data_IF_716609511271
#
_entry.id   IF_716609511271
#
_cell.length_a   1.000
_cell.length_b   1.000
_cell.length_c   1.000
_cell.angle_alpha   90.00
_cell.angle_beta   90.00
_cell.angle_gamma   90.00
#
_symmetry.space_group_name_H-M   'P 1'
#
loop_
_entity.id
_entity.type
_entity.pdbx_description
1 polymer ?
#
# COMPACT_ATOMS: atom_id res chain seq x y z
N UNK A 1 27.95 7.87 -1.20
CA UNK A 1 26.39 7.13 -0.97
C UNK A 1 25.84 8.68 0.37
N UNK A 2 24.78 9.01 0.24
CA UNK A 2 24.27 10.20 1.15
C UNK A 2 23.87 9.04 2.61
N UNK A 3 24.20 9.11 3.39
CA UNK A 3 23.45 8.36 4.50
C UNK A 3 22.73 8.89 5.04
N UNK A 4 21.39 7.77 5.40
CA UNK A 4 20.17 8.16 6.39
C UNK A 4 20.48 8.27 7.70
N UNK A 5 19.92 9.92 7.69
CA UNK A 5 20.00 10.24 9.29
C UNK A 5 18.55 10.32 9.93
N UNK A 6 17.49 10.52 9.31
CA UNK A 6 16.27 10.36 9.80
C UNK A 6 15.24 9.27 9.72
N UNK A 7 14.87 9.01 11.12
CA UNK A 7 13.98 7.66 11.25
C UNK A 7 12.93 7.72 10.14
N UNK A 8 12.11 8.85 9.78
CA UNK A 8 11.30 8.94 9.02
C UNK A 8 11.45 8.69 7.84
N UNK A 9 12.34 9.29 7.54
CA UNK A 9 12.97 8.21 6.13
C UNK A 9 13.09 7.54 5.77
N UNK A 10 13.98 6.45 6.97
CA UNK A 10 14.51 5.10 7.08
C UNK A 10 12.97 4.61 7.08
N UNK A 11 11.91 4.57 7.63
CA UNK A 11 10.74 3.84 7.26
C UNK A 11 9.80 3.96 6.52
N UNK A 12 10.08 4.75 5.90
CA UNK A 12 9.50 5.00 4.41
C UNK A 12 9.88 4.11 3.58
N UNK A 13 11.65 3.84 3.59
CA UNK A 13 12.38 3.34 2.44
C UNK A 13 11.99 1.85 2.85
N UNK A 14 12.66 1.56 4.21
CA UNK A 14 11.93 0.22 4.80
C UNK A 14 10.95 -0.28 4.45
N UNK A 15 9.97 1.00 4.73
CA UNK A 15 8.16 0.11 4.54
C UNK A 15 8.22 -0.06 2.87
N UNK A 16 8.64 0.72 1.90
CA UNK A 16 8.37 0.27 0.13
C UNK A 16 9.11 -1.16 0.36
N UNK A 17 10.45 -1.30 0.63
CA UNK A 17 11.06 -2.72 0.45
C UNK A 17 10.70 -3.76 0.73
N UNK A 18 9.82 -3.62 2.06
CA UNK A 18 10.27 -4.48 2.74
C UNK A 18 8.64 -5.52 3.10
N UNK A 19 7.69 -5.12 1.55
CA UNK A 19 6.45 -5.72 1.61
C UNK A 19 6.37 -6.95 1.00
N UNK A 20 6.10 -8.12 1.50
CA UNK A 20 6.11 -9.78 1.03
C UNK A 20 5.18 -9.42 -0.01
N UNK A 21 5.08 -10.36 -1.21
CA UNK A 21 4.04 -10.26 -2.03
C UNK A 21 4.26 -12.11 -2.48
N UNK A 22 2.96 -12.91 -1.89
CA UNK A 22 2.61 -14.10 -2.39
C UNK A 22 2.19 -14.25 -4.19
N UNK A 23 1.66 -13.44 -4.56
CA UNK A 23 1.76 -13.68 -5.97
C UNK A 23 2.89 -13.60 -7.08
N UNK A 24 3.80 -12.51 -6.50
CA UNK A 24 4.48 -12.67 -7.54
C UNK A 24 6.18 -14.12 -6.35
N UNK A 25 5.63 -14.38 -5.73
CA UNK A 25 6.46 -15.50 -4.78
C UNK A 25 8.01 -14.52 -3.82
N UNK A 26 7.59 -13.21 -3.53
CA UNK A 26 8.46 -12.82 -2.91
C UNK A 26 8.05 -12.40 -1.18
N UNK A 27 8.36 -14.01 -0.79
CA UNK A 27 8.66 -14.34 0.65
C UNK A 27 9.12 -13.53 1.64
N UNK A 28 10.33 -13.40 0.94
CA UNK A 28 11.54 -12.81 2.25
C UNK A 28 12.47 -11.49 1.44
N UNK A 29 13.10 -10.16 2.28
CA UNK A 29 13.72 -9.77 1.48
C UNK A 29 15.29 -9.52 2.37
N UNK A 30 16.49 -9.01 1.98
CA UNK A 30 17.26 -8.87 2.74
C UNK A 30 18.21 -7.39 2.61
N UNK A 31 17.82 -6.88 4.12
CA UNK A 31 18.53 -5.70 4.15
C UNK A 31 19.84 -5.59 4.47
N UNK A 32 20.81 -5.00 3.55
CA UNK A 32 22.44 -4.97 3.68
C UNK A 32 22.75 -3.46 4.11
N UNK A 33 23.12 -3.14 5.32
CA UNK A 33 23.46 -1.91 5.95
C UNK A 33 25.11 -1.42 5.48
N UNK A 34 25.34 -0.59 5.11
CA UNK A 34 26.40 -0.25 4.56
C UNK A 34 27.11 0.89 5.45
N UNK A 35 26.16 1.97 5.71
CA UNK A 35 26.17 2.90 6.38
C UNK A 35 25.87 2.78 8.04
N UNK A 36 25.31 2.13 8.86
CA UNK A 36 25.37 1.63 10.04
C UNK A 36 23.79 2.78 10.01
N UNK A 37 22.81 2.94 9.15
CA UNK A 37 21.61 2.70 9.00
C UNK A 37 20.52 2.23 9.97
N UNK A 38 20.73 1.26 10.14
CA UNK A 38 20.15 0.07 10.59
C UNK A 38 20.45 0.94 12.60
N UNK A 39 20.88 1.66 13.03
CA UNK A 39 20.94 2.46 14.03
C UNK A 39 19.40 2.77 14.21
N UNK A 40 18.51 2.92 13.27
CA UNK A 40 17.66 3.91 13.42
C UNK A 40 16.24 2.93 13.74
N UNK A 41 16.27 1.85 13.95
CA UNK A 41 15.46 0.72 14.35
C UNK A 41 14.86 1.13 16.41
N UNK A 42 13.87 0.90 16.15
CA UNK A 42 13.25 1.18 17.51
C UNK A 42 13.28 -0.12 17.98
N UNK A 43 12.90 -0.05 18.89
CA UNK A 43 11.71 -1.44 19.83
C UNK A 43 10.44 -1.85 19.40
N UNK A 44 9.92 -1.34 18.50
CA UNK A 44 8.72 -2.05 18.18
C UNK A 44 9.34 -2.57 16.43
N UNK A 45 10.11 -2.00 16.04
CA UNK A 45 10.04 -2.52 15.04
C UNK A 45 11.17 -3.64 14.69
N UNK A 46 11.47 -4.76 16.61
CA UNK A 46 12.19 -5.73 16.48
C UNK A 46 11.20 -6.60 16.97
N UNK A 47 11.17 -8.10 16.32
CA UNK A 47 10.94 -9.15 16.58
C UNK A 47 10.61 -9.58 18.15
N UNK A 48 9.33 -9.35 18.88
CA UNK A 48 9.48 -9.63 20.11
C UNK A 48 9.56 -11.37 20.27
N UNK A 49 10.95 -12.20 20.67
CA UNK A 49 10.75 -13.16 21.08
C UNK A 49 12.35 -13.31 21.06
N UNK A 50 12.69 -14.73 21.61
CA UNK A 50 13.71 -15.55 21.54
C UNK A 50 14.38 -15.49 20.28
N UNK A 51 15.38 -15.05 19.67
CA UNK A 51 15.98 -15.48 18.19
C UNK A 51 15.89 -16.86 17.75
N UNK A 52 15.37 -16.58 17.20
CA UNK A 52 15.41 -18.52 16.66
C UNK A 52 16.43 -19.12 16.23
N UNK A 53 16.80 -20.06 17.02
CA UNK A 53 18.12 -20.93 16.70
C UNK A 53 18.13 -21.03 15.31
N UNK A 54 19.44 -21.11 14.86
CA UNK A 54 19.60 -21.73 13.73
C UNK A 54 20.22 -23.30 13.45
N UNK A 55 19.42 -23.85 12.35
CA UNK A 55 19.51 -25.61 13.13
C UNK A 55 21.09 -25.90 12.55
N UNK A 56 21.45 -26.49 13.97
CA UNK A 56 22.96 -26.90 14.55
C UNK A 56 23.13 -28.04 13.97
N UNK A 57 22.39 -28.94 13.16
CA UNK A 57 22.74 -30.28 12.56
C UNK A 57 23.85 -30.12 11.76
N UNK A 58 24.72 -31.33 11.98
CA UNK A 58 24.92 -31.41 10.39
C UNK A 58 24.44 -31.40 8.78
N UNK A 59 24.89 -30.27 7.95
CA UNK A 59 24.17 -29.80 6.65
C UNK A 59 24.70 -30.93 6.07
N UNK A 60 23.97 -32.46 5.74
CA UNK A 60 24.08 -33.37 5.42
C UNK A 60 22.72 -34.20 4.47
N UNK A 61 21.78 -33.88 4.85
CA UNK A 61 20.41 -34.26 4.31
C UNK A 61 20.61 -33.66 2.64
N UNK A 62 19.78 -34.59 1.96
CA UNK A 62 19.44 -34.27 0.65
C UNK A 62 17.68 -34.50 0.83
N UNK A 63 16.88 -33.47 -0.42
CA UNK A 63 15.74 -33.58 -0.70
C UNK A 63 15.43 -33.61 -2.00
N UNK A 64 14.91 -34.54 -2.52
CA UNK A 64 14.45 -34.29 -3.94
C UNK A 64 13.27 -34.78 -4.31
N UNK A 65 12.88 -35.26 -5.36
CA UNK A 65 11.58 -35.10 -5.75
C UNK A 65 10.55 -34.34 -7.48
N UNK A 66 9.47 -35.03 -7.68
CA UNK A 66 8.79 -34.44 -8.71
C UNK A 66 7.68 -33.63 -8.33
N UNK A 67 7.39 -32.96 -9.34
CA UNK A 67 6.42 -31.84 -9.19
C UNK A 67 5.33 -31.96 -10.59
N UNK A 68 4.33 -32.56 -10.25
CA UNK A 68 3.45 -32.37 -11.08
C UNK A 68 1.85 -31.63 -10.78
N UNK A 69 1.21 -32.53 -12.09
CA UNK A 69 0.13 -31.63 -12.11
C UNK A 69 -1.37 -32.25 -11.64
N UNK A 70 -2.26 -32.12 -10.55
CA UNK A 70 -2.89 -32.14 -9.37
C UNK A 70 -3.59 -33.78 -10.35
N UNK A 71 -4.25 -33.09 -11.26
CA UNK A 71 -5.76 -33.21 -11.79
C UNK A 71 -5.54 -34.31 -13.48
N UNK A 72 -4.34 -33.85 -13.66
CA UNK A 72 -3.89 -34.61 -15.12
C UNK A 72 -2.45 -35.78 -15.16
N UNK A 73 -1.98 -35.28 -13.95
CA UNK A 73 -0.92 -36.44 -13.89
C UNK A 73 0.57 -35.81 -14.62
N UNK A 74 0.27 -34.83 -15.18
CA UNK A 74 1.69 -34.36 -16.24
C UNK A 74 2.77 -33.88 -15.27
N UNK A 75 3.85 -34.08 -15.53
CA UNK A 75 5.32 -33.40 -14.80
C UNK A 75 5.48 -31.72 -15.29
N UNK A 76 5.09 -31.34 -14.54
CA UNK A 76 5.66 -29.91 -14.25
C UNK A 76 6.98 -29.29 -14.52
N UNK A 77 7.58 -28.72 -16.04
CA UNK A 77 8.90 -28.71 -16.32
C UNK A 77 8.60 -26.90 -16.18
N UNK A 78 9.95 -26.25 -15.22
CA UNK A 78 10.48 -25.25 -14.84
C UNK A 78 9.10 -24.51 -13.26
N UNK A 79 9.17 -25.53 -12.84
CA UNK A 79 8.36 -25.18 -11.45
C UNK A 79 9.06 -24.79 -10.43
N UNK A 80 9.40 -23.47 -10.24
CA UNK A 80 10.31 -23.08 -8.90
C UNK A 80 9.80 -23.66 -7.46
N UNK A 81 11.04 -24.52 -7.11
CA UNK A 81 11.07 -24.86 -5.81
C UNK A 81 12.62 -24.43 -4.62
N UNK A 82 12.33 -24.02 -3.79
CA UNK A 82 12.52 -23.45 -2.82
C UNK A 82 12.58 -23.77 -1.22
N UNK A 83 13.70 -24.22 -0.78
CA UNK A 83 13.53 -25.04 0.41
C UNK A 83 14.30 -23.48 1.67
N UNK A 84 13.29 -23.56 2.70
CA UNK A 84 13.62 -22.63 4.23
C UNK A 84 14.49 -24.00 4.74
N UNK A 85 15.54 -23.59 5.25
CA UNK A 85 16.10 -23.76 6.36
C UNK A 85 16.20 -23.54 7.67
N UNK A 86 15.72 -21.90 7.68
CA UNK A 86 15.64 -20.82 8.67
C UNK A 86 15.19 -19.71 8.40
N UNK A 87 15.07 -18.82 9.40
CA UNK A 87 14.30 -17.65 9.54
C UNK A 87 14.56 -17.20 8.71
N UNK A 88 15.80 -17.25 8.02
CA UNK A 88 16.38 -16.12 7.10
C UNK A 88 17.33 -16.78 6.20
N UNK A 89 16.83 -17.90 6.27
CA UNK A 89 17.87 -18.73 5.36
C UNK A 89 17.20 -20.01 4.50
N UNK A 90 17.23 -19.55 3.13
CA UNK A 90 16.57 -20.40 2.54
C UNK A 90 17.42 -20.91 0.98
N UNK A 91 17.65 -22.04 0.46
CA UNK A 91 18.24 -22.48 -0.86
C UNK A 91 17.14 -23.03 -2.01
N UNK A 92 17.82 -21.94 -2.99
CA UNK A 92 16.76 -22.24 -4.40
C UNK A 92 16.19 -20.44 -4.67
N UNK A 93 15.51 -19.95 -5.60
CA UNK A 93 14.64 -21.35 -6.64
C UNK A 93 15.39 -22.23 -7.29
N UNK A 94 15.59 -23.10 -7.44
CA UNK A 94 15.90 -24.25 -8.58
C UNK A 94 14.28 -24.28 -9.61
N UNK A 95 14.65 -24.14 -10.68
CA UNK A 95 13.63 -25.04 -11.59
C UNK A 95 13.62 -26.46 -11.84
N UNK A 96 12.52 -27.33 -11.91
CA UNK A 96 12.63 -28.80 -12.46
C UNK A 96 12.62 -28.94 -13.63
N UNK A 97 13.64 -29.76 -13.86
CA UNK A 97 13.61 -30.20 -15.46
C UNK A 97 12.34 -30.58 -16.21
N UNK A 98 13.13 -31.43 -17.41
CA UNK A 98 11.80 -31.70 -18.46
C UNK A 98 10.89 -32.82 -17.59
N UNK A 99 11.10 -33.69 -16.66
CA UNK A 99 10.80 -34.63 -15.91
C UNK A 99 10.21 -34.43 -15.06
N UNK A 100 9.93 -32.82 -14.55
CA UNK A 100 9.55 -32.03 -13.39
C UNK A 100 9.91 -32.42 -12.31
N UNK A 101 11.45 -33.27 -12.08
CA UNK A 101 12.46 -33.47 -11.03
C UNK A 101 13.04 -32.26 -10.69
N UNK A 102 13.55 -32.62 -9.27
CA UNK A 102 14.13 -31.31 -8.50
C UNK A 102 15.15 -32.11 -7.62
N UNK A 103 16.38 -31.54 -7.00
CA UNK A 103 16.85 -32.03 -5.76
C UNK A 103 17.62 -30.72 -5.49
N UNK A 104 18.03 -30.96 -4.28
CA UNK A 104 18.49 -30.05 -2.80
C UNK A 104 19.62 -31.33 -2.26
N UNK A 105 20.61 -30.55 -1.96
CA UNK A 105 21.66 -31.32 -0.93
C UNK A 105 22.36 -30.58 0.02
N UNK A 106 23.04 -31.08 0.64
CA UNK A 106 23.44 -29.83 1.99
C UNK A 106 22.71 -29.32 3.11
N UNK A 107 21.29 -30.00 3.23
CA UNK A 107 20.38 -29.59 3.91
C UNK A 107 20.52 -29.70 5.55
N UNK A 108 20.43 -28.92 6.71
CA UNK A 108 20.25 -29.49 7.46
C UNK A 108 19.09 -30.77 8.62
N UNK A 109 19.50 -31.54 8.95
CA UNK A 109 18.32 -32.58 9.58
C UNK A 109 17.40 -31.94 10.77
N UNK A 110 15.84 -32.30 10.48
CA UNK A 110 15.05 -31.93 11.07
C UNK A 110 14.11 -31.22 10.18
N UNK A 111 13.00 -30.58 10.24
CA UNK A 111 11.64 -30.26 9.92
C UNK A 111 11.85 -28.85 9.19
N UNK A 112 12.42 -28.77 7.56
CA UNK A 112 12.19 -28.16 6.61
C UNK A 112 11.17 -27.64 5.92
N UNK A 113 10.87 -25.97 5.43
CA UNK A 113 9.82 -25.60 4.95
C UNK A 113 9.85 -25.45 3.03
N UNK A 114 9.49 -27.05 2.39
CA UNK A 114 9.58 -26.73 0.93
C UNK A 114 8.54 -25.98 0.33
N UNK A 115 8.61 -24.78 -0.92
CA UNK A 115 7.95 -24.11 -1.12
C UNK A 115 7.93 -24.09 -2.63
N UNK A 116 6.74 -24.49 -3.33
CA UNK A 116 7.14 -25.29 -4.90
C UNK A 116 5.91 -24.11 -5.37
N UNK A 117 6.46 -23.64 -6.79
CA UNK A 117 5.54 -22.65 -7.62
C UNK A 117 5.57 -23.10 -8.79
N UNK A 118 4.66 -22.88 -9.88
CA UNK A 118 4.26 -23.14 -11.13
C UNK A 118 3.76 -22.00 -11.68
N UNK A 119 3.74 -21.42 -13.00
CA UNK A 119 2.91 -20.56 -13.60
C UNK A 119 1.77 -21.26 -14.25
N UNK A 120 0.36 -20.54 -13.58
CA UNK A 120 -0.54 -21.28 -13.76
C UNK A 120 -1.37 -22.08 -12.76
N UNK A 121 -0.56 -22.41 -11.58
CA UNK A 121 -0.33 -23.51 -10.54
C UNK A 121 -0.49 -22.25 -9.05
N UNK A 122 -1.39 -23.39 -8.81
CA UNK A 122 -1.41 -22.36 -6.87
C UNK A 122 -0.15 -22.64 -6.08
N UNK A 123 0.84 -22.01 -5.46
CA UNK A 123 1.78 -21.91 -4.94
C UNK A 123 1.43 -23.00 -3.40
N UNK A 124 2.41 -24.12 -3.43
CA UNK A 124 2.23 -25.11 -1.98
C UNK A 124 3.55 -25.16 -1.20
N UNK A 125 3.22 -24.67 0.15
CA UNK A 125 4.05 -24.65 1.20
C UNK A 125 3.67 -26.21 1.63
N UNK A 126 5.14 -26.97 2.07
CA UNK A 126 5.11 -28.42 2.60
C UNK A 126 5.89 -28.17 4.13
N UNK A 127 5.79 -28.73 5.15
CA UNK A 127 6.79 -29.21 6.32
C UNK A 127 7.50 -30.31 5.58
N UNK A 128 8.71 -30.87 5.44
CA UNK A 128 9.18 -32.00 5.37
C UNK A 128 10.05 -32.27 6.61
N UNK A 129 10.23 -33.43 7.00
CA UNK A 129 11.49 -34.04 7.80
C UNK A 129 12.77 -34.69 6.82
N UNK A 130 13.84 -33.95 7.76
CA UNK A 130 14.67 -34.44 7.12
C UNK A 130 16.42 -35.22 8.19
N UNK A 131 16.51 -36.29 7.81
CA UNK A 131 17.67 -36.99 8.74
C UNK A 131 18.42 -36.77 7.93
N UNK A 132 20.05 -36.47 8.92
CA UNK A 132 21.16 -36.53 8.54
C UNK A 132 21.96 -37.62 7.59
N UNK A 133 22.16 -36.98 6.88
CA UNK A 133 23.41 -38.27 5.59
C UNK A 133 21.93 -39.02 4.83
N UNK A 134 20.69 -38.42 4.77
CA UNK A 134 19.37 -39.23 4.70
C UNK A 134 18.97 -38.57 2.74
N UNK A 135 18.93 -39.39 2.01
CA UNK A 135 17.47 -38.54 0.95
C UNK A 135 16.34 -38.75 1.11
N UNK A 136 15.28 -37.62 1.78
CA UNK A 136 14.18 -37.86 1.57
C UNK A 136 13.32 -37.65 -0.21
N UNK A 137 12.93 -38.54 -0.73
CA UNK A 137 12.19 -38.44 -1.89
C UNK A 137 10.37 -38.15 -1.43
N UNK A 138 9.69 -37.06 -2.54
CA UNK A 138 8.54 -36.58 -2.34
C UNK A 138 8.38 -35.73 -3.62
N UNK A 139 6.48 -36.48 -3.63
CA UNK A 139 5.96 -36.18 -4.93
C UNK A 139 5.16 -34.87 -4.72
N UNK A 140 4.85 -34.02 -5.38
CA UNK A 140 3.85 -32.97 -5.20
C UNK A 140 3.20 -32.40 -5.91
N UNK A 141 1.78 -32.74 -5.98
CA UNK A 141 0.57 -32.55 -6.78
C UNK A 141 0.93 -30.90 -6.71
N UNK A 142 0.81 -30.37 -7.78
CA UNK A 142 0.39 -28.80 -8.03
C UNK A 142 -1.14 -28.87 -8.21
N UNK A 143 -1.98 -27.76 -8.01
CA UNK A 143 -3.75 -27.96 -8.59
C UNK A 143 -3.53 -26.97 -9.26
N UNK A 144 -3.82 -26.27 -10.32
CA UNK A 144 -4.71 -25.50 -11.12
C UNK A 144 -4.32 -24.39 -10.26
N UNK A 145 -4.23 -22.74 -10.60
CA UNK A 145 -4.30 -22.17 -9.81
C UNK A 145 -6.08 -21.38 -9.86
N UNK A 146 -6.74 -21.91 -8.86
CA UNK A 146 -7.90 -21.38 -8.29
C UNK A 146 -7.52 -19.75 -8.65
N UNK A 147 -8.11 -18.88 -9.64
CA UNK A 147 -8.14 -17.43 -9.71
C UNK A 147 -8.52 -17.11 -7.96
N UNK A 148 -7.87 -17.26 -7.18
CA UNK A 148 -7.82 -16.12 -6.02
C UNK A 148 -7.86 -14.73 -5.51
N UNK A 149 -8.77 -14.23 -6.50
CA UNK A 149 -8.90 -12.89 -6.59
C UNK A 149 -8.41 -12.36 -5.36
N UNK A 150 -7.60 -11.63 -4.95
CA UNK A 150 -7.15 -10.80 -3.90
C UNK A 150 -8.66 -10.24 -3.86
N UNK A 151 -9.79 -10.24 -2.83
CA UNK A 151 -10.55 -9.37 -2.28
C UNK A 151 -9.91 -8.39 -1.94
N UNK A 152 -10.30 -7.32 -1.78
CA UNK A 152 -10.68 -5.55 -1.49
C UNK A 152 -11.63 -5.53 -1.27
N UNK A 153 -11.83 -6.18 0.28
CA UNK A 153 -12.62 -5.80 1.18
C UNK A 153 -12.43 -4.43 1.44
N UNK A 154 -13.06 -3.88 1.19
CA UNK A 154 -13.76 -2.31 1.61
C UNK A 154 -15.02 -2.08 2.03
N UNK A 155 -15.27 -1.44 3.78
CA UNK A 155 -16.42 -1.38 3.83
C UNK A 155 -17.50 -1.17 2.94
N UNK A 156 -18.62 -1.85 2.57
CA UNK A 156 -19.43 -1.96 1.40
C UNK A 156 -19.14 -2.41 0.43
N UNK A 157 -18.10 -2.83 -0.44
CA UNK A 157 -17.51 -3.28 -1.54
C UNK A 157 -16.88 -4.56 -1.64
N UNK A 158 -17.38 -5.43 -2.41
CA UNK A 158 -16.33 -6.72 -2.60
C UNK A 158 -16.03 -6.28 -3.98
N UNK A 159 -14.42 -6.67 -4.15
CA UNK A 159 -13.98 -5.80 -5.67
C UNK A 159 -13.15 -7.66 -5.58
N UNK A 160 -12.92 -8.26 -6.67
CA UNK A 160 -12.81 -9.31 -7.12
C UNK A 160 -11.55 -8.94 -8.15
N UNK A 161 -10.24 -9.21 -7.80
CA UNK A 161 -9.38 -8.90 -9.25
C UNK A 161 -8.90 -10.73 -9.84
N UNK A 162 -10.20 -10.67 -10.82
CA UNK A 162 -9.58 -11.65 -11.62
C UNK A 162 -8.71 -10.76 -12.60
N UNK A 163 -8.17 -10.76 -14.13
CA UNK A 163 -7.78 -10.33 -14.74
C UNK A 163 -8.59 -9.06 -15.43
N UNK A 164 -9.41 -8.87 -15.02
CA UNK A 164 -10.46 -7.83 -14.92
C UNK A 164 -10.72 -7.52 -13.60
N UNK A 165 -10.82 -6.32 -13.16
CA UNK A 165 -11.42 -5.82 -11.90
C UNK A 165 -12.94 -5.80 -12.03
N UNK A 166 -13.36 -6.56 -11.18
CA UNK A 166 -15.24 -6.56 -11.14
C UNK A 166 -15.51 -5.82 -9.63
N UNK A 167 -16.24 -4.71 -9.88
CA UNK A 167 -17.25 -3.78 -8.73
C UNK A 167 -18.75 -4.38 -8.72
N UNK A 168 -18.75 -4.48 -7.43
CA UNK A 168 -20.49 -4.63 -6.32
C UNK A 168 -21.42 -3.68 -6.69
N UNK A 169 -22.30 -3.43 -7.23
CA UNK A 169 -23.28 -2.57 -6.22
C UNK A 169 -24.36 -3.07 -5.71
N UNK A 170 -24.00 -2.58 -3.91
CA UNK A 170 -25.45 -3.41 -3.11
C UNK A 170 -26.38 -2.72 -3.32
N UNK A 171 -26.44 -1.22 -3.82
CA UNK A 171 -28.16 -0.87 -3.95
C UNK A 171 -28.80 -1.15 -5.36
N UNK A 172 -27.74 -1.85 -6.04
CA UNK A 172 -28.52 -2.84 -7.47
C UNK A 172 -28.67 -3.96 -7.58
N UNK A 173 -27.50 -4.61 -7.39
CA UNK A 173 -27.40 -5.62 -7.12
C UNK A 173 -26.13 -6.08 -8.28
N UNK A 174 -25.91 -5.09 -8.94
CA UNK A 174 -25.06 -5.27 -10.43
C UNK A 174 -23.48 -5.36 -9.89
N UNK A 175 -23.18 -6.21 -10.81
CA UNK A 175 -21.88 -6.07 -11.14
C UNK A 175 -21.06 -5.43 -12.28
N UNK A 176 -19.99 -4.34 -12.39
CA UNK A 176 -19.47 -3.26 -13.13
C UNK A 176 -18.03 -3.77 -13.41
N UNK A 177 -17.86 -4.04 -14.60
CA UNK A 177 -16.67 -3.34 -15.04
C UNK A 177 -15.65 -2.71 -14.77
N UNK A 178 -14.52 -2.51 -14.47
CA UNK A 178 -13.74 -1.09 -14.07
C UNK A 178 -13.69 0.19 -14.84
N UNK A 179 -14.17 -0.31 -16.34
CA UNK A 179 -14.72 0.84 -17.74
C UNK A 179 -16.26 1.31 -17.24
N UNK A 180 -17.24 0.49 -16.75
CA UNK A 180 -18.36 0.02 -16.53
C UNK A 180 -18.88 1.45 -14.84
N UNK A 181 -17.55 1.13 -14.39
CA UNK A 181 -17.68 1.59 -13.00
C UNK A 181 -17.24 2.81 -12.95
N UNK A 182 -16.33 2.85 -13.34
CA UNK A 182 -15.82 4.39 -14.06
C UNK A 182 -16.68 5.30 -14.73
N UNK A 183 -17.66 4.82 -15.60
CA UNK A 183 -18.73 5.61 -16.61
C UNK A 183 -19.78 5.96 -15.12
N UNK A 184 -19.76 4.57 -14.53
CA UNK A 184 -21.35 4.76 -13.69
C UNK A 184 -20.20 6.29 -12.25
N UNK A 185 -19.36 6.16 -12.18
CA UNK A 185 -18.84 7.66 -11.05
C UNK A 185 -19.05 8.68 -11.55
N UNK A 186 -18.59 8.78 -12.92
CA UNK A 186 -18.55 9.90 -13.76
C UNK A 186 -20.12 10.52 -13.81
N UNK A 187 -21.08 9.81 -14.25
CA UNK A 187 -22.57 9.87 -13.73
C UNK A 187 -22.99 10.78 -12.96
N UNK A 188 -22.80 10.33 -11.57
CA UNK A 188 -22.97 10.36 -10.22
C UNK A 188 -21.84 11.48 -10.00
N UNK A 189 -21.11 11.89 -10.17
CA UNK A 189 -20.30 12.80 -10.40
C UNK A 189 -21.52 14.05 -10.80
N UNK A 190 -21.50 14.12 -12.27
CA UNK A 190 -22.43 15.09 -13.12
C UNK A 190 -23.59 15.58 -12.95
N UNK A 191 -24.19 14.61 -12.18
CA UNK A 191 -25.53 14.77 -11.50
C UNK A 191 -25.00 15.98 -10.20
N UNK A 192 -24.34 15.61 -9.26
CA UNK A 192 -24.21 16.77 -8.80
C UNK A 192 -23.45 17.82 -8.81
N UNK A 193 -22.44 17.73 -9.38
CA UNK A 193 -21.27 19.36 -9.81
C UNK A 193 -21.50 18.88 -11.73
N UNK A 194 -22.11 19.22 -12.44
CA UNK A 194 -22.11 19.72 -13.98
C UNK A 194 -21.05 20.23 -14.32
N UNK A 195 -19.75 20.93 -13.61
CA UNK A 195 -18.61 21.08 -13.74
C UNK A 195 -17.05 21.04 -12.79
N UNK A 196 -16.35 21.52 -13.91
CA UNK A 196 -15.18 21.72 -12.46
C UNK A 196 -15.41 22.32 -11.77
N UNK A 197 -15.30 23.78 -12.02
CA UNK A 197 -16.15 24.92 -10.90
C UNK A 197 -17.11 24.62 -9.87
N UNK A 198 -18.19 24.01 -10.29
CA UNK A 198 -18.96 23.53 -9.20
C UNK A 198 -18.82 22.54 -8.48
N UNK A 199 -18.09 21.34 -8.67
CA UNK A 199 -17.48 20.47 -7.78
C UNK A 199 -16.22 20.99 -7.08
N UNK A 200 -15.38 21.88 -7.53
CA UNK A 200 -14.71 22.60 -6.51
C UNK A 200 -15.10 23.27 -5.54
N UNK A 201 -16.35 24.07 -6.04
CA UNK A 201 -16.86 24.72 -4.65
C UNK A 201 -17.37 23.85 -3.77
N UNK A 202 -17.94 22.66 -4.20
CA UNK A 202 -18.36 21.68 -3.24
C UNK A 202 -17.10 21.28 -2.39
N UNK A 203 -15.67 20.89 -2.80
CA UNK A 203 -14.72 20.54 -2.77
C UNK A 203 -13.99 20.99 -1.66
N UNK A 204 -14.32 22.26 -1.62
CA UNK A 204 -13.52 23.51 -0.35
C UNK A 204 -13.94 23.78 0.47
N UNK A 205 -15.05 23.49 0.55
CA UNK A 205 -16.08 23.69 1.66
C UNK A 205 -16.13 22.01 2.14
N UNK A 206 -15.74 22.12 3.75
CA UNK A 206 -15.20 20.93 4.04
C UNK A 206 -16.89 19.85 4.40
N UNK A 207 -18.34 20.74 4.74
CA UNK A 207 -18.99 20.36 5.37
C UNK A 207 -19.71 20.13 3.69
N UNK A 208 -19.67 20.56 3.19
CA UNK A 208 -20.53 20.41 1.39
C UNK A 208 -18.87 19.39 1.02
N UNK A 209 -18.14 19.08 0.88
CA UNK A 209 -17.04 18.05 0.60
C UNK A 209 -17.85 16.69 1.42
N UNK A 210 -17.41 16.58 2.85
CA UNK A 210 -18.19 15.31 3.80
C UNK A 210 -19.67 14.83 2.79
N UNK A 211 -20.46 16.30 2.88
CA UNK A 211 -21.79 15.34 2.66
C UNK A 211 -21.47 14.48 1.17
N UNK A 212 -20.75 15.23 0.31
CA UNK A 212 -21.11 14.97 -0.98
C UNK A 212 -20.15 13.29 -1.16
N UNK A 213 -18.87 13.30 -0.59
CA UNK A 213 -18.34 11.81 -0.34
C UNK A 213 -19.15 10.89 0.24
N UNK A 214 -19.96 11.48 1.31
CA UNK A 214 -20.92 10.15 1.87
C UNK A 214 -22.07 10.13 0.99
N UNK A 215 -22.49 10.79 0.17
CA UNK A 215 -23.27 10.45 -0.68
C UNK A 215 -22.75 9.65 -2.03
N UNK A 216 -22.24 10.09 -2.52
CA UNK A 216 -21.21 8.70 -3.19
C UNK A 216 -20.86 7.05 -2.85
N UNK A 217 -20.42 7.49 -1.09
CA UNK A 217 -20.47 5.72 -0.44
C UNK A 217 -21.97 5.62 -0.61
N UNK A 218 -22.96 5.98 -0.39
CA UNK A 218 -24.78 5.41 -0.75
C UNK A 218 -24.31 5.16 -1.76
N UNK A 219 -24.15 5.51 -2.71
CA UNK A 219 -24.61 4.61 -4.24
C UNK A 219 -23.32 3.64 -4.57
N UNK A 220 -22.84 3.31 -3.52
CA UNK A 220 -21.74 2.24 -3.50
C UNK A 220 -20.13 2.60 -4.52
N UNK A 221 -19.79 4.04 -4.05
CA UNK A 221 -18.69 4.34 -4.94
C UNK A 221 -17.94 5.17 -3.96
N UNK A 222 -16.89 4.22 -4.12
CA UNK A 222 -15.55 3.96 -3.40
C UNK A 222 -14.03 4.72 -3.84
N UNK A 223 -13.80 5.83 -3.98
CA UNK A 223 -12.96 6.22 -4.42
C UNK A 223 -11.78 5.51 -4.27
N UNK A 224 -11.57 5.24 -2.95
CA UNK A 224 -10.09 4.55 -2.31
C UNK A 224 -9.84 2.96 -3.13
N UNK A 225 -11.04 2.40 -3.75
CA UNK A 225 -11.35 1.05 -3.95
C UNK A 225 -10.78 0.96 -5.78
N UNK A 226 -11.44 2.24 -6.08
CA UNK A 226 -11.13 2.32 -7.96
C UNK A 226 -9.80 3.12 -7.75
N UNK A 227 -8.96 3.92 -7.12
CA UNK A 227 -7.38 4.37 -7.00
C UNK A 227 -6.71 3.09 -6.58
N UNK A 228 -7.10 2.21 -5.83
CA UNK A 228 -6.02 1.30 -5.59
C UNK A 228 -6.19 0.16 -6.97
N UNK A 229 -6.97 -0.19 -7.44
CA UNK A 229 -7.51 -0.99 -9.19
C UNK A 229 -6.31 -0.34 -9.89
N UNK A 230 -6.67 0.72 -10.15
CA UNK A 230 -5.91 1.75 -11.21
C UNK A 230 -4.44 1.81 -10.66
N UNK A 231 -4.13 1.55 -9.56
CA UNK A 231 -2.81 2.00 -9.07
C UNK A 231 -2.64 3.71 -8.93
N UNK A 232 -3.16 4.38 -8.69
CA UNK A 232 -3.16 5.62 -8.46
C UNK A 232 -3.30 6.03 -6.84
N UNK A 233 -3.28 5.38 -5.91
CA UNK A 233 -3.39 5.92 -4.45
C UNK A 233 -2.80 7.03 -4.13
N UNK A 234 -1.80 7.37 -4.35
CA UNK A 234 -1.15 9.04 -4.63
C UNK A 234 -1.62 10.43 -4.86
N UNK A 235 -2.65 9.69 -5.87
CA UNK A 235 -3.25 10.99 -6.59
C UNK A 235 -4.04 11.45 -5.57
N UNK A 236 -4.50 12.42 -5.97
CA UNK A 236 -5.46 13.58 -5.06
C UNK A 236 -7.14 13.07 -5.61
N UNK A 237 -7.45 12.80 -3.94
CA UNK A 237 -9.14 12.61 -4.45
C UNK A 237 -10.04 13.57 -5.64
N UNK A 238 -9.67 15.12 -5.79
CA UNK A 238 -10.25 15.64 -6.18
C UNK A 238 -9.78 15.83 -7.54
N UNK A 239 -8.48 15.79 -7.70
CA UNK A 239 -8.04 15.35 -9.08
C UNK A 239 -8.24 14.50 -9.87
N UNK A 240 -8.26 12.99 -8.97
CA UNK A 240 -8.72 11.73 -9.66
C UNK A 240 -10.22 12.01 -9.76
N UNK A 241 -11.35 12.73 -9.53
CA UNK A 241 -12.73 12.77 -9.75
C UNK A 241 -12.80 13.70 -10.81
N UNK A 242 -12.09 15.16 -10.81
CA UNK A 242 -11.63 15.88 -11.99
C UNK A 242 -11.18 15.31 -13.66
N UNK A 243 -9.95 14.73 -13.10
CA UNK A 243 -9.73 14.00 -14.28
C UNK A 243 -10.68 13.07 -15.36
N UNK A 244 -11.43 12.22 -14.24
CA UNK A 244 -12.09 10.98 -14.65
C UNK A 244 -13.48 11.99 -15.00
N UNK A 245 -13.79 12.90 -14.80
CA UNK A 245 -15.53 13.29 -14.50
C UNK A 245 -15.28 14.52 -15.90
N UNK A 246 -14.53 15.16 -16.07
CA UNK A 246 -13.99 16.58 -16.48
C UNK A 246 -12.57 16.59 -17.18
N UNK A 247 -11.84 15.32 -17.47
CA UNK A 247 -10.36 15.32 -18.60
C UNK A 247 -9.42 16.21 -18.07
N UNK A 248 -9.32 16.65 -16.28
CA UNK A 248 -8.42 17.59 -16.35
C UNK A 248 -7.28 16.47 -15.94
N UNK A 249 -6.16 17.52 -15.62
CA UNK A 249 -4.81 16.69 -15.30
C UNK A 249 -4.73 16.16 -14.08
N UNK A 250 -3.79 15.20 -14.40
CA UNK A 250 -4.24 14.11 -12.68
C UNK A 250 -2.72 14.86 -11.81
N UNK A 251 -2.87 15.14 -11.01
CA UNK A 251 -1.94 15.44 -9.72
C UNK A 251 -2.10 14.76 -8.80
N UNK A 252 -0.77 14.45 -7.92
CA UNK A 252 -0.75 13.58 -6.08
C UNK A 252 -0.82 14.61 -5.89
N UNK A 253 -1.12 14.19 -4.29
CA UNK A 253 -1.07 15.17 -3.23
C UNK A 253 0.09 15.42 -2.84
N UNK A 254 1.37 14.91 -3.54
CA UNK A 254 2.57 15.06 -3.17
C UNK A 254 2.94 16.63 -3.86
N UNK A 255 2.29 16.83 -5.32
CA UNK A 255 2.44 17.78 -6.59
C UNK A 255 1.51 18.67 -5.75
N UNK A 256 0.43 18.68 -5.05
CA UNK A 256 -0.48 19.59 -4.70
C UNK A 256 0.11 20.74 -3.53
N UNK A 257 0.99 19.80 -2.61
CA UNK A 257 1.53 20.18 -1.24
C UNK A 257 2.83 21.21 -1.44
N UNK A 258 3.38 20.58 -3.03
CA UNK A 258 4.80 21.45 -3.40
C UNK A 258 3.92 22.63 -4.76
N UNK A 259 3.73 22.52 -4.76
CA UNK A 259 2.80 23.64 -5.70
C UNK A 259 2.15 24.63 -4.58
N UNK A 260 1.33 24.73 -3.35
CA UNK A 260 1.26 25.24 -2.36
C UNK A 260 2.00 25.97 -1.94
N UNK A 261 2.91 25.29 -1.65
CA UNK A 261 4.46 25.60 -0.86
C UNK A 261 5.12 26.83 -2.36
N UNK A 262 5.06 26.63 -3.09
CA UNK A 262 5.89 27.45 -4.38
C UNK A 262 5.10 28.78 -4.42
N UNK A 263 4.30 28.45 -4.69
CA UNK A 263 2.95 29.59 -4.87
C UNK A 263 2.56 30.10 -3.50
N UNK A 264 2.41 29.93 -2.29
CA UNK A 264 1.72 30.53 -1.35
C UNK A 264 2.80 31.30 -0.20
N UNK A 265 3.76 31.52 -1.27
CA UNK A 265 5.27 31.99 0.06
C UNK A 265 4.55 33.12 0.36
N UNK A 266 4.17 34.13 -0.06
CA UNK A 266 3.60 35.56 0.92
C UNK A 266 2.80 35.40 1.89
N UNK A 267 1.73 33.73 1.97
CA UNK A 267 0.49 33.51 2.67
C UNK A 267 1.41 33.16 4.17
N UNK A 268 2.77 32.26 3.43
CA UNK A 268 3.34 31.30 4.78
C UNK A 268 4.46 32.39 5.27
N UNK A 269 4.59 33.34 4.85
CA UNK A 269 5.48 34.55 5.28
C UNK A 269 5.05 35.74 6.22
N UNK A 270 3.41 35.82 6.28
CA UNK A 270 3.04 36.38 6.91
C UNK A 270 2.53 36.15 8.38
N UNK A 271 2.86 34.95 8.64
CA UNK A 271 2.86 34.03 9.85
C UNK A 271 4.20 33.77 10.57
N UNK A 272 4.19 34.02 11.90
CA UNK A 272 6.14 33.84 12.55
C UNK A 272 5.89 32.24 12.63
N UNK A 273 7.34 31.78 12.39
CA UNK A 273 7.96 30.75 12.70
C UNK A 273 7.08 29.56 13.09
N UNK A 274 7.02 29.51 14.35
CA UNK A 274 6.28 28.16 14.57
C UNK A 274 4.69 28.48 14.44
N UNK A 275 3.89 29.54 13.88
CA UNK A 275 2.56 28.86 12.99
C UNK A 275 2.59 28.43 11.73
N UNK A 276 4.28 29.15 10.87
CA UNK A 276 4.86 28.64 9.40
C UNK A 276 4.87 26.70 9.50
N UNK A 277 5.67 26.40 10.58
CA UNK A 277 5.74 24.75 10.92
C UNK A 277 4.84 24.40 11.08
N UNK A 278 3.78 24.70 11.74
CA UNK A 278 2.44 24.14 11.77
C UNK A 278 1.80 24.01 10.23
N UNK A 279 1.72 24.85 9.47
CA UNK A 279 0.99 24.73 7.96
C UNK A 279 1.55 23.76 7.31
N UNK A 280 3.32 23.74 7.36
CA UNK A 280 4.10 22.78 6.38
C UNK A 280 3.91 21.28 7.32
N UNK A 281 3.44 21.23 8.57
CA UNK A 281 3.47 19.98 9.08
C UNK A 281 2.18 19.21 8.57
N UNK A 282 0.99 20.42 7.76
CA UNK A 282 0.09 19.86 8.22
C UNK A 282 -0.06 19.23 6.83
N UNK A 283 0.53 20.15 5.75
CA UNK A 283 0.83 19.88 4.24
C UNK A 283 1.40 18.07 4.39
N UNK A 284 2.37 18.26 4.97
CA UNK A 284 3.02 16.69 5.08
C UNK A 284 1.59 15.43 5.35
N UNK A 285 1.10 16.09 6.66
CA UNK A 285 -0.28 15.52 6.92
C UNK A 285 -0.82 15.14 5.52
N UNK A 286 -1.37 16.44 5.13
CA UNK A 286 -2.24 15.86 3.79
C UNK A 286 -1.76 15.07 2.49
N UNK A 287 -0.35 15.30 2.33
CA UNK A 287 0.53 14.39 1.66
C UNK A 287 0.76 12.74 1.34
N UNK A 288 -0.04 12.97 3.00
CA UNK A 288 0.30 11.14 3.50
C UNK A 288 -1.67 10.91 3.03
N UNK A 289 -2.46 11.55 3.99
CA UNK A 289 -3.78 11.16 4.32
C UNK A 289 -4.99 12.11 3.26
N UNK A 290 -4.66 12.79 2.21
CA UNK A 290 -5.33 13.79 1.49
C UNK A 290 -6.25 14.87 2.53
N UNK A 291 -6.89 15.48 2.13
CA UNK A 291 -7.67 16.46 2.72
C UNK A 291 -8.22 16.86 4.51
N UNK A 292 -8.99 15.07 4.41
CA UNK A 292 -9.26 14.75 5.49
C UNK A 292 -8.55 14.94 6.34
N UNK A 293 -7.32 15.03 6.70
CA UNK A 293 -6.34 15.37 7.68
C UNK A 293 -6.00 17.07 8.01
N UNK A 294 -6.86 17.21 7.12
CA UNK A 294 -6.87 18.92 7.52
C UNK A 294 -7.87 19.66 8.25
N UNK A 295 -8.26 18.71 8.86
CA UNK A 295 -9.52 19.07 10.23
C UNK A 295 -9.13 19.06 11.49
N UNK A 296 -9.29 19.61 12.47
CA UNK A 296 -8.90 20.15 13.90
C UNK A 296 -8.66 18.77 14.95
N UNK A 297 -9.28 17.86 14.43
CA UNK A 297 -8.47 16.45 15.28
C UNK A 297 -7.14 16.22 14.97
N UNK A 298 -6.41 16.76 13.63
CA UNK A 298 -5.12 16.60 13.17
C UNK A 298 -4.50 17.03 14.79
N UNK A 299 -4.52 17.85 14.96
CA UNK A 299 -3.83 18.44 16.26
C UNK A 299 -3.68 17.39 17.44
N UNK A 300 -4.03 16.43 17.66
CA UNK A 300 -3.84 15.53 18.37
C UNK A 300 -3.42 14.40 18.25
N UNK A 301 -2.73 14.22 16.88
CA UNK A 301 -2.12 13.56 16.55
C UNK A 301 -0.02 14.05 16.14
N UNK A 302 1.19 13.23 16.57
CA UNK A 302 2.00 13.72 16.73
C UNK A 302 2.75 14.77 15.05
N UNK A 303 3.78 15.45 14.62
CA UNK A 303 4.09 16.32 15.62
C UNK A 303 3.40 17.34 17.27
N UNK A 304 1.99 17.57 16.64
CA UNK A 304 1.59 18.72 16.65
C UNK A 304 1.03 18.44 18.52
N UNK A 305 0.90 17.16 18.95
CA UNK A 305 0.53 16.82 20.44
C UNK A 305 1.64 17.07 21.06
N UNK A 306 2.89 16.88 20.77
CA UNK A 306 4.50 17.03 21.27
C UNK A 306 4.45 18.91 21.19
N UNK A 307 3.70 19.97 20.40
CA UNK A 307 3.98 21.13 20.53
C UNK A 307 2.69 21.74 21.57
N UNK A 308 2.19 21.02 22.71
CA UNK A 308 1.18 21.60 23.23
C UNK A 308 -0.46 21.29 22.47
N UNK A 309 -0.68 20.70 21.37
CA UNK A 309 -1.91 20.38 20.46
C UNK A 309 -2.64 21.97 20.02
N UNK A 310 -4.07 21.38 19.75
CA UNK A 310 -4.92 22.56 19.14
C UNK A 310 -4.77 23.67 20.60
N UNK A 311 -4.39 23.40 21.45
CA UNK A 311 -4.49 24.41 22.70
C UNK A 311 -3.29 25.92 22.12
N UNK A 312 -2.56 25.08 22.57
CA UNK A 312 -0.91 25.58 22.64
C UNK A 312 -0.99 26.67 20.73
N UNK A 313 -1.66 25.61 19.72
CA UNK A 313 -0.90 25.89 18.20
C UNK A 313 -2.09 27.05 17.89
N UNK A 314 -3.25 27.05 18.91
CA UNK A 314 -4.02 28.11 18.64
C UNK A 314 -4.01 29.45 18.84
N UNK A 315 -2.73 29.71 19.93
CA UNK A 315 -2.50 31.08 20.58
C UNK A 315 -1.03 31.43 19.28
N UNK A 316 -0.42 30.69 18.58
CA UNK A 316 0.71 30.78 17.49
C UNK A 316 0.23 31.80 16.37
N UNK A 317 -1.58 31.10 16.29
CA UNK A 317 -2.65 31.88 14.67
C UNK A 317 -3.31 33.15 15.81
N UNK A 318 -3.15 33.47 16.57
CA UNK A 318 -3.91 34.52 17.58
C UNK A 318 -5.18 34.32 17.67
N UNK A 319 -5.37 32.82 18.10
CA UNK A 319 -6.74 32.10 18.51
C UNK A 319 -7.21 31.67 17.93
N UNK A 320 -8.05 30.33 18.54
CA UNK A 320 -9.22 29.58 18.05
C UNK A 320 -9.75 29.84 16.96
N UNK A 321 -10.72 31.10 16.70
CA UNK A 321 -11.11 31.45 15.55
C UNK A 321 -9.93 31.82 14.07
N UNK A 322 -8.90 32.24 14.78
CA UNK A 322 -7.91 32.56 13.43
C UNK A 322 -7.14 31.27 13.20
N UNK A 323 -7.18 30.48 13.69
CA UNK A 323 -6.55 28.96 13.86
C UNK A 323 -7.62 28.19 12.93
N UNK A 324 -8.95 28.61 12.86
CA UNK A 324 -9.94 28.02 12.32
C UNK A 324 -9.95 28.72 10.47
N UNK A 325 -10.10 30.09 10.80
CA UNK A 325 -10.06 30.67 9.53
C UNK A 325 -8.77 30.34 8.41
N UNK A 326 -7.66 29.89 8.96
CA UNK A 326 -6.52 29.93 8.66
C UNK A 326 -6.63 28.29 8.21
N UNK A 327 -7.01 27.26 8.89
CA UNK A 327 -7.44 26.30 7.90
C UNK A 327 -8.61 25.94 6.76
N UNK A 328 -9.17 26.56 7.38
CA UNK A 328 -10.26 26.86 6.08
C UNK A 328 -9.52 27.63 4.75
N UNK A 329 -8.86 28.56 5.10
CA UNK A 329 -7.70 29.55 3.86
C UNK A 329 -6.92 28.47 3.26
N UNK A 330 -6.11 27.50 3.98
CA UNK A 330 -5.59 26.47 3.76
C UNK A 330 -6.41 25.45 2.51
N UNK A 331 -6.86 25.05 2.76
CA UNK A 331 -7.94 24.31 2.23
C UNK A 331 -8.16 24.87 0.82
N UNK A 332 -8.33 26.05 1.07
CA UNK A 332 -8.96 26.66 -0.69
C UNK A 332 -7.58 26.63 -0.96
N UNK A 333 -6.76 26.88 -0.62
CA UNK A 333 -5.08 27.67 -1.19
C UNK A 333 -4.99 26.05 -2.02
N UNK A 334 -5.21 25.24 -1.28
CA UNK A 334 -4.90 23.65 -2.23
C UNK A 334 -5.22 23.69 -3.06
N UNK A 335 -6.60 23.97 -3.18
CA UNK A 335 -7.58 23.92 -4.91
C UNK A 335 -7.86 25.49 -5.29
N UNK A 336 -6.18 26.08 -5.67
CA UNK A 336 -6.58 27.31 -6.47
C UNK A 336 -7.89 27.25 -7.26
N UNK A 337 -8.47 28.58 -7.63
CA UNK A 337 -9.45 28.59 -9.15
C UNK A 337 -8.42 28.39 -10.08
N UNK A 338 -8.34 27.42 -11.08
CA UNK A 338 -7.27 27.40 -12.29
C UNK A 338 -8.24 28.40 -12.78
N UNK A 339 -7.06 29.75 -13.39
CA UNK A 339 -7.59 30.47 -14.16
C UNK A 339 -7.72 30.09 -15.58
N UNK A 340 -9.12 30.04 -16.03
CA UNK A 340 -9.11 29.69 -17.70
C UNK A 340 -7.83 29.83 -18.48
N UNK A 341 -7.49 28.99 -18.85
CA UNK A 341 -5.79 29.73 -19.82
C UNK A 341 -6.00 29.09 -20.84
#
# INVERSE_FOLDING_TARGET
MKTVSSPVLFKQIIGRGSRIDQATEKYWFRIIDFTGATRLFDQWDRPTGAPTQLPVGPCTAALCGWVFHAETGDRLVGARVSVRTGPNTQQGPILTDKEGFFSFSGLPAGTLTLMVGAPGFASRELRVETLAEESVKIEIPLKPARRRSRKIRVEGLEVTIADEAIFFIEATGQQLRLEEYRDYLCQQVKNRASNLSALRSIWVNPEKRRAFLEDLRRHDIHLEALAEVMGWQEVDEFDFLTHLTFGAPIRTRSERATAFRNREQLFLHSFGENARQVILELLEKYRVGGIEQLQPEVFSVSPFREWGGAFTISRWFGGHGSLRSTLLTIQQKIYPEEGIS
#
